data_IF_169819884302
#
_entry.id   IF_169819884302
#
_cell.length_a   1.000
_cell.length_b   1.000
_cell.length_c   1.000
_cell.angle_alpha   90.00
_cell.angle_beta   90.00
_cell.angle_gamma   90.00
#
_symmetry.space_group_name_H-M   'P 1'
#
loop_
_entity.id
_entity.type
_entity.pdbx_description
1 polymer ?
#
# COMPACT_ATOMS: atom_id res chain seq x y z
N UNK A 1 -0.87 15.59 -17.28
CA UNK A 1 -1.34 15.74 -15.67
C UNK A 1 -0.32 14.51 -14.94
N UNK A 2 0.54 14.75 -13.86
CA UNK A 2 1.15 13.57 -13.00
C UNK A 2 -0.28 13.45 -12.09
N UNK A 3 -0.20 12.40 -12.20
CA UNK A 3 -1.74 11.16 -11.35
C UNK A 3 -0.83 11.02 -10.44
N UNK A 4 -0.87 11.28 -9.05
CA UNK A 4 -0.48 10.76 -7.68
C UNK A 4 -0.70 9.29 -7.84
N UNK A 5 0.69 9.03 -8.15
CA UNK A 5 0.69 7.54 -6.84
C UNK A 5 -0.05 7.50 -6.07
N UNK A 6 -0.98 6.33 -5.89
CA UNK A 6 -1.27 5.65 -4.66
C UNK A 6 -0.71 5.07 -3.38
N UNK A 7 -0.87 6.43 -2.16
CA UNK A 7 -0.70 6.50 -1.00
C UNK A 7 -0.03 4.63 -0.62
N UNK A 8 -1.03 3.85 -0.27
CA UNK A 8 -0.31 2.74 0.11
C UNK A 8 0.37 1.70 -0.75
N UNK A 9 0.58 2.20 -2.25
CA UNK A 9 2.17 1.22 -3.17
C UNK A 9 2.92 1.79 -2.13
N UNK A 10 3.32 3.44 -2.25
CA UNK A 10 4.24 4.08 -2.24
C UNK A 10 5.12 3.76 -0.10
N UNK A 11 3.65 3.32 0.31
CA UNK A 11 3.76 2.74 2.24
C UNK A 11 4.64 1.71 2.04
N UNK A 12 3.98 1.03 1.01
CA UNK A 12 4.90 -0.84 0.73
C UNK A 12 5.93 -0.71 0.48
N UNK A 13 6.63 -0.01 -0.21
CA UNK A 13 7.64 -0.07 -1.01
C UNK A 13 8.91 0.68 0.12
N UNK A 14 8.40 1.69 1.04
CA UNK A 14 9.55 2.32 1.93
C UNK A 14 9.21 1.36 2.76
N UNK A 15 8.51 0.68 3.37
CA UNK A 15 8.55 -0.39 4.35
C UNK A 15 9.17 -1.99 3.89
N UNK A 16 9.53 -2.07 3.10
CA UNK A 16 10.51 -2.99 2.08
C UNK A 16 11.94 -2.22 1.93
N UNK A 17 12.27 -1.30 1.67
CA UNK A 17 13.28 -0.72 1.90
C UNK A 17 13.75 -0.71 3.41
N UNK A 18 13.18 -0.12 4.27
CA UNK A 18 13.28 -0.20 5.86
C UNK A 18 13.56 -1.25 6.49
N UNK A 19 12.06 -2.15 6.23
CA UNK A 19 12.45 -3.83 7.01
C UNK A 19 11.92 -4.78 6.06
N UNK A 20 13.14 -5.13 4.83
CA UNK A 20 12.43 -6.56 3.99
C UNK A 20 12.88 -7.47 4.33
N UNK A 21 12.98 -7.65 6.07
CA UNK A 21 12.65 -9.15 6.52
C UNK A 21 11.42 -9.85 6.04
N UNK A 22 10.57 -8.20 6.64
CA UNK A 22 9.16 -9.04 7.04
C UNK A 22 8.46 -9.25 5.72
N UNK A 23 8.84 -9.20 4.65
CA UNK A 23 8.18 -9.83 3.02
C UNK A 23 8.97 -10.96 2.59
N UNK A 24 9.76 -11.32 3.41
CA UNK A 24 10.54 -12.25 2.82
C UNK A 24 9.97 -13.60 2.48
N UNK A 25 8.78 -13.96 2.91
CA UNK A 25 7.97 -15.09 2.36
C UNK A 25 6.87 -14.73 1.77
N UNK A 26 7.06 -13.53 0.72
CA UNK A 26 6.23 -13.06 -1.07
C UNK A 26 7.58 -13.39 -1.39
N UNK A 27 8.39 -13.62 -1.41
CA UNK A 27 9.58 -14.27 -2.45
C UNK A 27 9.75 -15.45 -3.18
N UNK A 28 9.11 -16.78 -2.07
CA UNK A 28 9.08 -17.97 -1.99
C UNK A 28 7.78 -18.54 -3.06
N UNK A 29 7.01 -17.59 -3.14
CA UNK A 29 5.58 -18.55 -3.95
C UNK A 29 6.12 -17.82 -5.63
N UNK A 30 6.12 -19.29 -6.24
CA UNK A 30 6.36 -19.25 -7.88
C UNK A 30 5.07 -18.80 -8.07
N UNK A 31 4.38 -18.29 -8.89
CA UNK A 31 2.94 -17.19 -9.13
C UNK A 31 2.65 -17.89 -10.16
N UNK A 32 2.29 -19.45 -10.12
CA UNK A 32 1.57 -20.12 -11.21
C UNK A 32 0.94 -21.56 -10.71
N UNK A 33 0.81 -21.45 -9.49
CA UNK A 33 -0.33 -22.74 -8.83
C UNK A 33 -0.96 -22.55 -7.45
N UNK A 34 -2.20 -21.71 -7.50
CA UNK A 34 -3.34 -21.62 -6.42
C UNK A 34 -4.80 -22.45 -7.23
N UNK A 35 -4.78 -23.54 -6.72
CA UNK A 35 -5.96 -24.47 -6.73
C UNK A 35 -6.10 -25.77 -5.35
N UNK A 36 -7.22 -25.74 -5.03
CA UNK A 36 -7.77 -26.94 -4.49
C UNK A 36 -6.68 -27.22 -3.00
N UNK A 37 -6.68 -26.52 -1.95
CA UNK A 37 -7.38 -27.01 -0.74
C UNK A 37 -7.18 -26.15 0.77
N UNK A 38 -8.10 -25.02 0.72
CA UNK A 38 -8.41 -24.38 2.08
C UNK A 38 -7.45 -23.87 2.97
N UNK A 39 -6.97 -22.42 2.44
CA UNK A 39 -6.74 -21.16 3.13
C UNK A 39 -5.71 -20.39 2.26
N UNK A 40 -6.70 -19.44 1.31
CA UNK A 40 -5.95 -18.39 0.15
C UNK A 40 -5.40 -17.48 1.01
N UNK A 41 -3.75 -17.53 1.34
CA UNK A 41 -2.91 -16.45 0.96
C UNK A 41 -2.15 -15.97 0.17
N UNK A 42 -2.97 -16.52 -0.97
CA UNK A 42 -2.86 -15.39 -2.32
C UNK A 42 -3.07 -14.14 -1.68
N UNK A 43 -2.62 -13.15 -3.00
CA UNK A 43 -2.85 -11.70 -3.22
C UNK A 43 -4.28 -11.83 -3.73
N UNK A 44 -5.36 -11.96 -3.00
CA UNK A 44 -6.71 -11.99 -3.29
C UNK A 44 -7.28 -10.10 -3.23
N UNK A 45 -6.85 -9.68 -3.71
CA UNK A 45 -7.15 -7.77 -4.19
C UNK A 45 -6.86 -6.78 -3.12
N UNK A 46 -5.25 -7.08 -2.94
CA UNK A 46 -5.00 -6.88 -1.25
C UNK A 46 -4.79 -5.15 -1.23
N UNK A 47 -5.87 -4.76 -2.21
CA UNK A 47 -5.93 -3.05 -1.99
C UNK A 47 -6.14 -2.88 -0.14
N UNK A 48 -5.56 -2.06 -0.10
CA UNK A 48 -5.91 -1.26 1.45
C UNK A 48 -7.30 -0.58 1.31
N UNK A 49 -7.71 -1.44 2.32
CA UNK A 49 -9.12 -0.25 2.97
C UNK A 49 -8.69 0.86 3.40
N UNK A 50 -9.57 1.99 2.65
CA UNK A 50 -9.12 3.31 3.33
C UNK A 50 -10.06 3.90 4.35
N UNK A 51 -11.16 3.91 4.28
CA UNK A 51 -11.95 3.74 5.33
C UNK A 51 -13.38 3.41 4.82
N UNK A 52 -14.75 3.45 5.87
CA UNK A 52 -15.84 3.26 5.48
C UNK A 52 -16.55 4.59 5.39
N UNK A 53 -17.33 4.01 4.27
CA UNK A 53 -17.71 5.40 4.11
C UNK A 53 -19.35 5.57 4.18
N UNK A 54 -19.49 4.71 5.16
CA UNK A 54 -21.32 4.80 6.24
C UNK A 54 -20.57 5.79 7.58
N UNK A 55 -19.58 5.66 8.03
CA UNK A 55 -19.17 5.88 9.35
C UNK A 55 -18.18 7.07 8.98
N UNK A 56 -18.79 7.95 7.84
CA UNK A 56 -17.78 9.14 7.91
C UNK A 56 -18.34 10.61 8.51
N UNK A 57 -20.31 10.11 9.13
CA UNK A 57 -20.85 11.35 10.02
C UNK A 57 -20.29 11.11 11.69
N UNK A 58 -19.51 10.23 12.09
CA UNK A 58 -20.24 10.48 13.63
C UNK A 58 -18.10 11.13 14.11
N UNK A 59 -17.07 10.73 13.52
CA UNK A 59 -15.71 10.87 14.37
C UNK A 59 -14.66 10.81 12.98
N UNK A 60 -14.95 10.80 11.84
CA UNK A 60 -14.47 10.84 10.39
C UNK A 60 -12.73 10.52 10.70
N UNK A 61 -12.46 10.33 11.59
CA UNK A 61 -10.61 9.93 11.83
C UNK A 61 -9.86 9.35 11.06
N UNK A 62 -10.73 8.12 10.10
CA UNK A 62 -10.03 7.46 9.45
C UNK A 62 -10.25 8.34 7.74
N UNK A 63 -10.96 9.20 7.38
CA UNK A 63 -11.48 10.39 6.28
C UNK A 63 -10.29 10.82 6.54
N UNK A 64 -10.34 11.65 7.71
CA UNK A 64 -9.31 12.80 7.83
C UNK A 64 -7.71 12.60 7.99
N UNK A 65 -7.25 10.81 8.25
CA UNK A 65 -6.12 10.71 8.34
C UNK A 65 -5.77 9.91 7.21
N UNK A 66 -6.70 9.56 6.39
CA UNK A 66 -6.60 9.13 4.74
C UNK A 66 -5.78 10.38 4.25
N UNK A 67 -6.50 11.31 4.37
CA UNK A 67 -6.62 12.98 3.49
C UNK A 67 -5.10 13.51 3.82
N UNK A 68 -4.67 13.03 5.27
CA UNK A 68 -3.32 13.86 6.19
C UNK A 68 -2.43 13.09 5.84
N UNK A 69 -2.35 11.62 6.06
CA UNK A 69 -1.53 10.78 5.51
C UNK A 69 -0.80 10.42 3.90
N UNK A 70 -2.30 10.57 3.06
CA UNK A 70 -1.98 10.11 1.92
C UNK A 70 -1.96 11.02 1.05
N UNK A 71 -2.73 12.11 0.99
CA UNK A 71 -2.83 12.97 0.03
C UNK A 71 -1.97 13.98 0.61
N UNK A 72 -1.20 14.48 1.78
CA UNK A 72 -0.56 15.24 2.35
C UNK A 72 -1.12 16.77 2.76
N UNK A 73 -2.50 17.05 2.71
CA UNK A 73 -3.44 17.85 2.84
C UNK A 73 -3.38 17.90 4.43
N UNK A 74 -2.45 19.05 4.93
CA UNK A 74 -2.65 19.29 6.43
C UNK A 74 -3.67 20.27 6.95
N UNK A 75 -3.97 20.66 6.14
CA UNK A 75 -5.85 21.84 6.61
C UNK A 75 -6.60 21.05 7.33
N UNK A 76 -6.74 19.42 7.08
CA UNK A 76 -8.18 18.70 7.20
C UNK A 76 -8.23 18.23 8.52
N UNK A 77 -7.42 19.15 9.58
CA UNK A 77 -7.39 19.32 10.83
C UNK A 77 -8.70 19.38 11.91
N UNK A 78 -8.63 20.85 11.00
CA UNK A 78 -9.74 21.44 11.70
C UNK A 78 -11.12 21.47 10.37
N UNK A 79 -11.58 20.72 10.38
CA UNK A 79 -12.17 20.70 9.10
C UNK A 79 -14.53 20.58 9.73
N UNK A 80 -14.83 20.82 9.06
CA UNK A 80 -16.59 20.60 9.02
C UNK A 80 -16.76 19.70 7.25
N UNK A 81 -17.48 18.48 7.90
CA UNK A 81 -17.62 17.07 7.22
C UNK A 81 -19.20 17.05 7.15
N UNK A 82 -19.72 17.17 5.73
CA UNK A 82 -21.42 17.31 5.22
C UNK A 82 -21.09 16.31 4.43
N UNK A 83 -22.40 15.48 4.64
CA UNK A 83 -22.79 14.10 3.49
C UNK A 83 -24.14 14.63 3.53
N UNK A 84 -23.93 14.97 1.80
CA UNK A 84 -25.28 14.94 1.02
C UNK A 84 -25.78 13.83 0.24
N UNK A 85 -26.85 13.14 1.09
CA UNK A 85 -27.89 12.48 -0.14
C UNK A 85 -27.09 10.76 -0.23
N UNK A 86 -26.15 10.77 0.60
CA UNK A 86 -25.12 9.09 1.38
C UNK A 86 -24.41 9.35 -0.14
N UNK A 87 -24.27 9.91 -1.82
CA UNK A 87 -23.86 10.63 -2.17
C UNK A 87 -22.36 11.29 -2.09
N UNK A 88 -22.83 12.53 -1.72
CA UNK A 88 -21.15 13.63 -1.68
C UNK A 88 -20.70 13.46 -0.34
N UNK A 89 -19.58 13.60 0.17
CA UNK A 89 -19.08 13.70 1.34
C UNK A 89 -17.93 15.11 0.75
N UNK A 90 -18.79 16.27 1.12
CA UNK A 90 -18.06 17.55 1.07
C UNK A 90 -17.00 17.47 2.49
N UNK A 91 -15.81 18.19 2.57
CA UNK A 91 -15.15 18.36 3.22
C UNK A 91 -14.25 19.83 3.03
N UNK A 92 -14.67 20.75 4.23
CA UNK A 92 -14.50 22.03 3.77
C UNK A 92 -13.83 22.50 5.03
N UNK A 93 -12.91 23.55 5.25
CA UNK A 93 -11.92 24.22 6.21
C UNK A 93 -12.60 25.08 6.85
N UNK A 94 -12.43 25.04 8.09
CA UNK A 94 -13.85 26.08 8.98
C UNK A 94 -13.02 27.39 8.80
N UNK A 95 -11.73 27.89 8.53
CA UNK A 95 -10.96 28.73 8.70
C UNK A 95 -10.80 29.46 7.26
N UNK A 96 -10.69 28.88 6.50
CA UNK A 96 -10.85 29.15 4.70
C UNK A 96 -11.52 28.36 4.08
N UNK A 97 -12.67 28.91 3.28
CA UNK A 97 -14.06 27.96 2.95
C UNK A 97 -13.84 27.86 1.51
N UNK A 98 -12.36 28.50 1.07
CA UNK A 98 -12.04 28.63 -0.78
C UNK A 98 -11.38 26.78 -0.47
N UNK A 99 -10.73 26.22 0.91
CA UNK A 99 -10.33 25.11 0.68
C UNK A 99 -11.84 23.80 0.90
N UNK A 100 -11.62 23.26 -0.10
CA UNK A 100 -12.67 22.20 -0.11
C UNK A 100 -12.20 20.89 -1.02
N UNK A 101 -12.54 19.69 -0.55
CA UNK A 101 -12.86 18.40 -0.73
C UNK A 101 -13.96 18.22 -1.33
N UNK A 102 -14.20 17.31 -2.05
CA UNK A 102 -15.78 16.60 -2.43
C UNK A 102 -15.27 15.42 -2.94
N UNK A 103 -15.76 14.55 -2.49
CA UNK A 103 -15.91 13.02 -2.51
C UNK A 103 -17.31 12.67 -3.02
N UNK A 104 -17.31 12.13 -4.44
CA UNK A 104 -18.53 11.43 -5.09
C UNK A 104 -18.24 10.13 -5.46
N UNK A 105 -19.53 9.44 -5.02
CA UNK A 105 -20.10 7.94 -5.10
C UNK A 105 -20.40 7.94 -6.17
N UNK A 106 -20.43 6.66 -6.48
CA UNK A 106 -20.81 6.24 -8.03
C UNK A 106 -20.72 4.75 -7.67
N UNK A 107 -22.05 4.23 -7.30
CA UNK A 107 -22.41 2.93 -6.99
C UNK A 107 -22.08 2.07 -8.30
N UNK A 108 -22.62 2.75 -10.11
CA UNK A 108 -22.96 2.19 -10.83
C UNK A 108 -21.65 1.86 -11.51
N UNK A 109 -20.46 2.32 -11.54
CA UNK A 109 -19.27 2.16 -11.72
C UNK A 109 -18.53 2.03 -10.74
N UNK A 110 -18.84 1.42 -9.42
CA UNK A 110 -18.16 1.37 -8.41
C UNK A 110 -17.10 1.77 -7.95
N UNK A 111 -17.29 3.09 -7.97
CA UNK A 111 -15.97 3.92 -7.46
C UNK A 111 -16.44 5.00 -7.05
N UNK A 112 -15.08 5.44 -5.89
CA UNK A 112 -15.29 7.16 -5.48
C UNK A 112 -14.74 8.11 -6.37
N UNK A 113 -15.09 9.29 -6.57
CA UNK A 113 -13.73 10.29 -6.96
C UNK A 113 -13.67 11.54 -6.13
N UNK A 114 -12.45 11.85 -5.97
CA UNK A 114 -11.85 12.99 -4.83
C UNK A 114 -11.88 13.82 -5.80
N UNK A 115 -12.51 15.26 -5.32
CA UNK A 115 -11.94 16.47 -6.18
C UNK A 115 -11.10 17.52 -4.93
N UNK A 116 -10.20 17.98 -5.08
CA UNK A 116 -9.50 18.85 -4.09
C UNK A 116 -9.62 20.48 -4.94
N UNK A 117 -10.00 21.17 -4.36
CA UNK A 117 -9.97 22.82 -4.75
C UNK A 117 -8.38 22.96 -5.59
N UNK A 118 -8.82 23.42 -6.89
CA UNK A 118 -7.25 23.21 -7.54
C UNK A 118 -7.35 22.16 -8.61
N UNK A 119 -8.11 21.62 -8.91
CA UNK A 119 -8.76 20.77 -9.94
C UNK A 119 -7.75 19.20 -10.03
N UNK A 120 -7.04 19.28 -9.08
CA UNK A 120 -6.95 17.53 -8.86
C UNK A 120 -7.73 16.31 -8.64
N UNK A 121 -8.35 15.45 -9.39
CA UNK A 121 -8.73 14.44 -9.24
C UNK A 121 -7.98 13.37 -9.17
N UNK A 122 -9.21 12.23 -8.11
CA UNK A 122 -8.40 10.84 -7.66
C UNK A 122 -9.39 10.30 -7.71
N UNK A 123 -9.43 8.72 -8.16
CA UNK A 123 -9.92 7.91 -8.39
C UNK A 123 -9.66 6.69 -7.04
N UNK A 124 -11.12 6.54 -6.61
CA UNK A 124 -10.99 5.08 -5.89
C UNK A 124 -12.34 4.01 -5.84
N UNK A 125 -11.55 2.79 -5.36
CA UNK A 125 -12.68 1.87 -5.45
C UNK A 125 -13.52 1.70 -4.80
N UNK A 126 -14.80 1.75 -4.83
CA UNK A 126 -15.96 1.23 -3.88
C UNK A 126 -16.39 -0.33 -3.76
N UNK A 127 -15.89 -0.89 -2.92
CA UNK A 127 -16.42 -2.26 -2.54
C UNK A 127 -17.72 -2.41 -1.61
N UNK A 128 -18.79 -3.37 -1.93
CA UNK A 128 -19.65 -3.62 -0.70
C UNK A 128 -19.66 -4.82 0.40
N UNK A 129 -19.26 -5.22 1.13
CA UNK A 129 -18.68 -6.00 2.34
C UNK A 129 -19.27 -5.90 3.40
N UNK A 130 -20.22 -6.88 3.19
CA UNK A 130 -20.97 -7.43 4.97
C UNK A 130 -21.99 -6.17 4.90
N UNK A 131 -23.12 -5.75 3.52
CA UNK A 131 -24.15 -4.39 3.24
C UNK A 131 -22.79 -3.23 4.19
N UNK A 132 -21.87 -3.05 4.12
CA UNK A 132 -20.76 -1.95 4.25
C UNK A 132 -20.24 -1.61 3.11
N UNK A 133 -20.23 -0.23 2.73
CA UNK A 133 -19.40 0.49 1.83
C UNK A 133 -18.44 0.77 2.44
N UNK A 134 -17.16 0.29 1.73
CA UNK A 134 -15.82 0.85 2.03
C UNK A 134 -15.03 1.11 0.88
N UNK A 135 -14.33 2.11 0.66
CA UNK A 135 -13.13 2.63 -0.36
C UNK A 135 -12.16 1.79 -0.28
N UNK A 136 -11.36 1.59 -1.11
CA UNK A 136 -10.22 0.83 -1.48
C UNK A 136 -9.34 2.01 -2.17
N UNK A 137 -8.37 1.89 -1.75
CA UNK A 137 -6.74 2.41 -2.58
C UNK A 137 -6.97 1.47 -4.18
N UNK A 138 -7.17 2.15 -5.28
CA UNK A 138 -6.92 2.01 -7.20
C UNK A 138 -5.16 1.48 -7.27
N UNK A 139 -4.44 2.56 -6.27
CA UNK A 139 -3.02 1.38 -6.83
C UNK A 139 -2.82 0.18 -7.01
N UNK A 140 -2.38 -0.61 -7.74
CA UNK A 140 -2.24 -2.13 -7.83
C UNK A 140 -0.68 -2.04 -7.57
N UNK A 141 -0.36 -3.04 -6.47
CA UNK A 141 0.94 -3.57 -5.87
C UNK A 141 1.12 -4.15 -7.29
N UNK A 142 2.49 -3.95 -7.77
CA UNK A 142 3.45 -4.99 -8.82
C UNK A 142 3.97 -5.69 -7.72
N UNK A 143 3.44 -7.22 -7.59
CA UNK A 143 4.45 -8.20 -7.02
C UNK A 143 5.77 -8.57 -7.61
N UNK A 144 5.59 -8.77 -8.91
CA UNK A 144 6.94 -8.81 -9.47
C UNK A 144 7.90 -7.45 -8.93
N UNK A 145 7.75 -6.28 -8.84
CA UNK A 145 8.55 -5.38 -8.40
C UNK A 145 8.97 -4.97 -7.05
N UNK A 146 8.07 -5.70 -6.01
CA UNK A 146 8.34 -5.81 -4.57
C UNK A 146 9.89 -6.95 -4.81
N UNK A 147 9.39 -7.76 -5.57
CA UNK A 147 10.01 -9.45 -5.20
C UNK A 147 11.82 -8.64 -5.48
N UNK A 148 11.43 -8.08 -7.07
CA UNK A 148 12.74 -7.38 -7.21
C UNK A 148 14.14 -6.53 -6.10
N UNK A 149 12.47 -5.36 -5.34
CA UNK A 149 13.29 -4.44 -4.54
C UNK A 149 13.60 -5.35 -3.39
N UNK A 150 13.48 -6.47 -3.15
CA UNK A 150 13.50 -7.46 -1.83
C UNK A 150 15.08 -8.10 -2.31
N UNK A 151 14.82 -8.43 -3.40
CA UNK A 151 15.91 -9.28 -3.70
C UNK A 151 17.47 -8.37 -3.63
N UNK A 152 16.89 -7.37 -4.60
CA UNK A 152 18.45 -6.11 -4.57
C UNK A 152 18.60 -5.52 -2.88
N UNK A 153 17.48 -5.55 -2.14
CA UNK A 153 18.00 -4.95 -0.51
C UNK A 153 18.72 -6.23 0.04
N UNK A 154 18.51 -7.21 -0.13
CA UNK A 154 19.80 -8.46 0.28
C UNK A 154 20.85 -8.30 -0.41
N UNK A 155 20.93 -8.21 -1.81
CA UNK A 155 22.18 -8.04 -2.69
C UNK A 155 22.76 -7.70 -2.11
N UNK A 156 22.63 -5.92 -1.51
CA UNK A 156 23.01 -4.79 -0.95
C UNK A 156 23.96 -4.80 0.51
N UNK A 157 23.03 -5.69 1.20
CA UNK A 157 23.03 -6.96 2.09
C UNK A 157 24.74 -7.52 2.28
N UNK A 158 24.37 -8.32 1.45
CA UNK A 158 25.76 -9.28 1.67
C UNK A 158 26.41 -9.13 0.86
N UNK A 159 26.88 -7.60 -0.01
CA UNK A 159 27.88 -7.36 -0.46
C UNK A 159 28.36 -6.08 0.58
N UNK A 160 27.58 -5.41 1.36
CA UNK A 160 28.60 -5.05 2.28
C UNK A 160 28.92 -5.89 3.57
N UNK A 161 28.50 -6.87 3.91
CA UNK A 161 29.02 -7.65 4.31
C UNK A 161 30.33 -8.15 4.21
N UNK A 162 30.34 -8.57 2.76
CA UNK A 162 31.33 -9.32 2.41
C UNK A 162 32.48 -8.59 2.10
N UNK A 163 32.34 -6.99 1.92
CA UNK A 163 33.15 -5.48 1.88
C UNK A 163 33.63 -5.44 3.41
N UNK A 164 33.02 -5.37 4.29
CA UNK A 164 33.44 -5.43 5.85
C UNK A 164 33.77 -6.53 6.39
N UNK A 165 33.88 -7.59 5.37
CA UNK A 165 34.52 -8.98 6.01
C UNK A 165 35.12 -10.17 5.30
N UNK A 166 36.19 -9.93 4.04
CA UNK A 166 36.07 -10.82 2.91
C UNK A 166 36.85 -12.07 3.28
N UNK A 167 37.43 -12.24 4.37
CA UNK A 167 37.59 -13.64 5.09
C UNK A 167 36.72 -14.25 5.51
N UNK A 168 35.61 -14.25 6.09
CA UNK A 168 34.82 -14.79 6.49
C UNK A 168 33.86 -15.43 4.73
N UNK A 169 34.11 -14.92 4.16
CA UNK A 169 33.82 -15.64 2.47
C UNK A 169 34.86 -15.60 1.26
N UNK A 170 36.08 -16.03 1.64
CA UNK A 170 37.40 -16.38 0.76
C UNK A 170 37.05 -17.80 0.60
N UNK A 171 35.75 -18.60 1.40
CA UNK A 171 35.92 -20.01 0.60
C UNK A 171 34.46 -20.52 -0.41
N UNK A 172 34.06 -19.40 -0.27
CA UNK A 172 32.84 -19.44 -1.60
C UNK A 172 33.02 -18.83 -2.73
N UNK A 173 33.10 -19.72 -4.13
CA UNK A 173 33.01 -19.35 -4.98
C UNK A 173 32.09 -18.64 -5.51
N UNK A 174 32.37 -17.30 -6.30
CA UNK A 174 31.20 -16.75 -7.00
C UNK A 174 29.81 -16.84 -6.91
N UNK A 175 30.01 -18.32 -8.00
CA UNK A 175 28.21 -19.75 -8.00
C UNK A 175 27.82 -19.50 -6.76
N UNK A 176 28.63 -19.78 -6.22
CA UNK A 176 28.15 -19.94 -4.02
C UNK A 176 28.00 -19.05 -3.89
N UNK A 177 28.08 -17.78 -3.98
CA UNK A 177 27.54 -16.40 -3.78
C UNK A 177 26.33 -16.36 -4.31
N UNK A 178 26.38 -16.21 -5.75
CA UNK A 178 24.54 -15.96 -6.24
C UNK A 178 23.78 -17.42 -5.60
N UNK A 179 24.41 -18.26 -5.63
CA UNK A 179 23.70 -19.17 -5.02
C UNK A 179 22.71 -19.10 -3.59
N UNK A 180 24.05 -18.43 -2.54
CA UNK A 180 23.45 -18.12 -1.12
C UNK A 180 23.17 -16.72 -1.06
N UNK A 181 23.06 -15.97 -2.05
CA UNK A 181 22.21 -14.89 -2.40
C UNK A 181 20.98 -15.32 -2.69
N UNK A 182 20.48 -16.11 -3.39
CA UNK A 182 18.85 -17.47 -3.79
C UNK A 182 18.85 -17.96 -2.36
N UNK A 183 19.51 -18.42 -1.54
CA UNK A 183 19.33 -19.49 -0.81
C UNK A 183 19.43 -18.98 1.04
N UNK A 184 19.53 -17.82 1.13
CA UNK A 184 19.36 -17.26 2.53
C UNK A 184 18.09 -16.27 2.71
N UNK A 185 17.62 -16.64 1.57
CA UNK A 185 16.43 -16.60 1.37
C UNK A 185 15.41 -17.69 1.98
N UNK A 186 16.20 -18.93 1.49
CA UNK A 186 15.25 -20.62 2.27
C UNK A 186 16.22 -20.67 3.87
N UNK A 187 17.19 -20.28 4.35
CA UNK A 187 17.89 -20.58 5.78
C UNK A 187 17.32 -20.20 6.49
N UNK A 188 16.69 -18.61 6.64
CA UNK A 188 16.13 -18.66 8.03
C UNK A 188 15.14 -18.90 8.28
N UNK A 189 14.34 -19.80 7.51
CA UNK A 189 12.69 -20.47 7.95
C UNK A 189 13.12 -22.01 8.80
N UNK A 190 14.41 -22.14 9.35
CA UNK A 190 14.74 -23.63 9.78
C UNK A 190 15.02 -23.42 11.41
N UNK A 191 14.93 -22.37 11.65
CA UNK A 191 15.55 -21.89 13.39
C UNK A 191 13.99 -21.35 14.18
N UNK A 192 13.00 -22.46 14.20
CA UNK A 192 11.93 -22.79 15.34
C UNK A 192 12.34 -23.85 16.47
#
# INVERSE_FOLDING_TARGET
MPMIKGCYKDKIYKEIEDNPEKYLLLSETDGDKISENGKNAGFGDERKCLFNWENVSKDNKECIKFLKDCLKIEWVENVEVVKDNDKTLTITNKENKEEKIILKLDKAKKQVTLEIAGGKTHEYILREESSNLNIYDNSKVNVSKIRMMIKKCYKDKIDKEIKDNPEKYLLLSKDKIDDISNRVLIKKNLKT
#
